data_IF_632735425313
#
_entry.id   IF_632735425313
#
_cell.length_a   1.000
_cell.length_b   1.000
_cell.length_c   1.000
_cell.angle_alpha   90.00
_cell.angle_beta   90.00
_cell.angle_gamma   90.00
#
_symmetry.space_group_name_H-M   'P 1'
#
loop_
_entity.id
_entity.type
_entity.pdbx_description
1 polymer ?
#
# COMPACT_ATOMS: atom_id res chain seq x y z
N UNK A 1 -40.31 -22.95 8.57
CA UNK A 1 -39.53 -24.37 9.29
C UNK A 1 -37.65 -23.34 8.92
N UNK A 2 -37.79 -22.87 10.74
CA UNK A 2 -36.52 -21.76 11.31
C UNK A 2 -35.54 -23.09 12.04
N UNK A 3 -34.22 -22.75 11.45
CA UNK A 3 -33.07 -23.52 12.41
C UNK A 3 -32.55 -21.98 12.39
N UNK A 4 -32.06 -21.51 14.02
CA UNK A 4 -31.82 -22.69 15.07
C UNK A 4 -30.32 -22.10 15.62
N UNK A 5 -30.60 -20.65 16.27
CA UNK A 5 -29.52 -20.03 16.68
C UNK A 5 -29.30 -20.83 18.65
N UNK A 6 -28.71 -20.65 19.25
CA UNK A 6 -28.39 -21.56 20.22
C UNK A 6 -27.37 -20.33 21.17
N UNK A 7 -28.26 -19.60 21.95
CA UNK A 7 -27.71 -18.74 23.09
C UNK A 7 -27.08 -19.29 23.95
N UNK A 8 -25.91 -19.26 24.01
CA UNK A 8 -24.83 -19.36 25.66
C UNK A 8 -24.87 -18.58 26.43
N UNK A 9 -25.73 -18.84 27.59
CA UNK A 9 -26.16 -17.99 28.85
C UNK A 9 -24.44 -17.83 29.86
N UNK A 10 -24.11 -16.81 29.97
CA UNK A 10 -23.04 -16.55 30.85
C UNK A 10 -23.65 -16.18 32.60
N UNK A 11 -23.83 -17.13 33.26
CA UNK A 11 -23.80 -16.91 34.29
C UNK A 11 -22.61 -15.86 35.54
N UNK A 12 -23.75 -14.58 35.85
CA UNK A 12 -22.68 -13.60 36.34
C UNK A 12 -22.38 -13.98 37.88
N UNK A 13 -21.08 -14.48 38.47
CA UNK A 13 -20.33 -14.36 39.98
C UNK A 13 -20.14 -13.33 40.14
N UNK A 14 -20.70 -12.45 41.18
CA UNK A 14 -20.23 -11.80 41.99
C UNK A 14 -19.46 -12.09 42.67
N UNK A 15 -17.75 -11.72 43.08
CA UNK A 15 -17.16 -12.02 44.33
C UNK A 15 -16.59 -10.79 44.72
N UNK A 16 -16.82 -10.36 46.05
CA UNK A 16 -16.50 -9.54 47.28
C UNK A 16 -15.21 -9.10 47.87
N UNK A 17 -14.48 -7.97 47.75
CA UNK A 17 -13.50 -7.52 48.29
C UNK A 17 -13.53 -8.08 49.86
N UNK A 18 -11.98 -8.76 50.34
CA UNK A 18 -11.38 -8.76 51.43
C UNK A 18 -10.12 -8.61 50.78
N UNK A 19 -9.49 -7.74 51.85
CA UNK A 19 -8.36 -7.01 52.58
C UNK A 19 -7.61 -8.38 53.50
N UNK A 20 -6.67 -8.66 53.21
CA UNK A 20 -5.28 -9.15 54.07
C UNK A 20 -4.06 -8.93 53.57
N UNK A 21 -3.17 -8.50 54.56
CA UNK A 21 -2.34 -8.38 54.90
C UNK A 21 -0.82 -8.86 53.92
N UNK A 22 0.23 -8.13 54.07
CA UNK A 22 1.26 -7.94 53.60
C UNK A 22 2.06 -9.31 54.12
N UNK A 23 2.60 -10.22 54.02
CA UNK A 23 4.28 -10.94 54.10
C UNK A 23 4.95 -11.14 53.14
N UNK A 24 5.93 -10.86 53.44
CA UNK A 24 7.43 -11.06 52.05
C UNK A 24 7.60 -12.40 51.61
N UNK A 25 7.73 -12.69 50.44
CA UNK A 25 8.43 -13.79 49.75
C UNK A 25 9.39 -13.21 48.95
N UNK A 26 10.77 -13.58 48.69
CA UNK A 26 11.39 -12.85 47.81
C UNK A 26 11.80 -13.86 46.76
N UNK A 27 11.06 -13.99 45.37
CA UNK A 27 10.90 -14.53 44.40
C UNK A 27 11.85 -14.41 43.56
N UNK A 28 13.08 -15.10 43.33
CA UNK A 28 13.87 -14.49 42.01
C UNK A 28 13.25 -14.28 40.45
N UNK A 29 12.97 -12.93 39.87
CA UNK A 29 12.46 -12.65 39.06
C UNK A 29 13.74 -13.38 37.77
N UNK A 30 13.91 -13.94 37.25
CA UNK A 30 14.73 -14.11 36.10
C UNK A 30 14.19 -12.92 35.21
N UNK A 31 15.04 -11.36 34.50
CA UNK A 31 14.30 -11.11 33.35
C UNK A 31 14.26 -11.24 32.18
N UNK A 32 13.39 -11.40 31.91
CA UNK A 32 13.37 -11.82 30.02
C UNK A 32 13.73 -10.67 29.55
N UNK A 33 14.56 -10.39 29.30
CA UNK A 33 15.23 -9.26 28.39
C UNK A 33 14.61 -9.57 27.45
N UNK A 34 13.44 -8.81 26.89
CA UNK A 34 13.34 -8.90 25.31
C UNK A 34 14.70 -8.01 24.69
N UNK A 35 15.33 -9.50 23.82
CA UNK A 35 16.62 -8.45 23.16
C UNK A 35 15.63 -7.73 21.81
N UNK A 36 16.00 -6.76 22.37
CA UNK A 36 16.38 -5.56 20.98
C UNK A 36 17.26 -5.99 19.92
N UNK A 37 16.59 -6.62 19.03
CA UNK A 37 17.83 -6.78 17.66
C UNK A 37 18.11 -5.33 17.30
N UNK A 38 19.31 -5.47 16.84
CA UNK A 38 19.59 -4.19 16.20
C UNK A 38 19.29 -4.07 14.41
N UNK A 39 19.10 -3.05 13.79
CA UNK A 39 18.82 -2.84 12.15
C UNK A 39 19.23 -3.97 11.66
N UNK A 40 20.63 -4.26 12.08
CA UNK A 40 21.50 -5.26 10.74
C UNK A 40 20.95 -6.65 10.94
N UNK A 41 20.95 -7.14 12.20
CA UNK A 41 20.01 -8.13 12.51
C UNK A 41 18.82 -8.37 12.36
N UNK A 42 17.43 -7.49 11.67
CA UNK A 42 16.84 -7.58 11.26
C UNK A 42 16.28 -7.54 9.30
N UNK A 43 17.50 -6.44 9.40
CA UNK A 43 17.75 -6.54 7.87
C UNK A 43 18.44 -7.88 7.10
N UNK A 44 19.59 -8.72 7.91
CA UNK A 44 19.98 -9.60 7.16
C UNK A 44 18.84 -10.95 7.28
N UNK A 45 17.69 -10.97 8.46
CA UNK A 45 16.89 -11.55 8.60
C UNK A 45 16.09 -11.86 7.84
N UNK A 46 15.52 -10.67 6.97
CA UNK A 46 14.88 -10.55 6.09
C UNK A 46 15.55 -11.14 4.90
N UNK A 47 16.79 -10.87 4.41
CA UNK A 47 17.57 -11.55 3.53
C UNK A 47 17.54 -12.44 3.27
N UNK A 48 17.76 -13.13 4.59
CA UNK A 48 18.05 -15.17 4.70
C UNK A 48 16.34 -15.32 4.89
N UNK A 49 15.38 -14.71 5.09
CA UNK A 49 14.04 -15.18 4.93
C UNK A 49 13.67 -14.87 3.21
N UNK A 50 13.85 -14.31 2.54
CA UNK A 50 13.67 -14.00 1.14
C UNK A 50 14.16 -14.98 0.02
N UNK A 51 15.29 -15.49 0.28
CA UNK A 51 16.40 -16.82 -0.13
C UNK A 51 15.76 -17.76 0.07
N UNK A 52 15.26 -18.03 1.37
CA UNK A 52 14.44 -19.39 1.32
C UNK A 52 13.43 -19.52 0.98
N UNK A 53 12.16 -17.99 0.52
CA UNK A 53 11.19 -17.89 -0.25
C UNK A 53 11.57 -18.01 -1.91
N UNK A 54 12.68 -17.61 -2.36
CA UNK A 54 13.66 -17.63 -3.56
C UNK A 54 13.26 -19.19 -3.70
N UNK A 55 13.92 -20.09 -2.96
CA UNK A 55 14.87 -21.59 -2.89
C UNK A 55 12.74 -22.80 -2.79
N UNK A 56 11.94 -22.09 -2.18
CA UNK A 56 10.74 -22.49 -2.49
C UNK A 56 9.80 -22.51 -3.94
N UNK A 57 10.48 -21.30 -3.89
CA UNK A 57 9.76 -20.42 -5.70
C UNK A 57 10.49 -21.41 -6.88
N UNK A 58 11.79 -21.49 -6.47
CA UNK A 58 12.69 -22.71 -7.82
C UNK A 58 12.03 -24.22 -7.20
N UNK A 59 11.58 -24.16 -6.58
CA UNK A 59 11.08 -25.67 -6.49
C UNK A 59 9.71 -25.75 -7.10
N UNK A 60 9.22 -24.87 -7.02
CA UNK A 60 7.42 -24.80 -7.36
C UNK A 60 7.93 -24.66 -8.72
N UNK A 61 8.74 -24.10 -9.68
CA UNK A 61 8.55 -24.09 -11.09
C UNK A 61 9.65 -25.38 -11.43
N UNK A 62 10.31 -25.97 -10.87
CA UNK A 62 10.84 -27.49 -11.11
C UNK A 62 9.56 -28.69 -10.95
N UNK A 63 8.54 -28.92 -10.30
CA UNK A 63 7.29 -29.52 -9.83
C UNK A 63 6.42 -29.06 -11.13
N UNK A 64 6.55 -27.88 -11.23
CA UNK A 64 4.71 -27.18 -12.43
C UNK A 64 6.32 -27.12 -13.72
N UNK A 65 5.29 -27.42 -14.75
CA UNK A 65 5.22 -27.22 -16.43
C UNK A 65 4.52 -25.91 -16.82
N UNK A 66 4.77 -24.84 -16.25
CA UNK A 66 3.96 -23.57 -16.53
C UNK A 66 4.08 -23.12 -17.80
N UNK A 67 2.87 -22.44 -18.41
CA UNK A 67 3.09 -22.04 -19.94
C UNK A 67 3.83 -20.61 -20.12
N UNK A 68 4.10 -20.23 -18.77
CA UNK A 68 4.75 -19.34 -18.85
C UNK A 68 5.95 -18.87 -17.26
N UNK A 69 7.20 -19.07 -17.41
CA UNK A 69 8.17 -18.85 -16.58
C UNK A 69 8.39 -17.95 -16.26
N UNK A 70 8.64 -17.20 -15.22
CA UNK A 70 9.24 -16.32 -14.88
C UNK A 70 10.85 -16.50 -15.27
N UNK A 71 11.62 -14.90 -15.37
CA UNK A 71 13.18 -15.38 -14.88
C UNK A 71 13.45 -15.47 -13.60
N UNK A 72 13.94 -16.59 -12.99
CA UNK A 72 14.48 -16.49 -11.21
C UNK A 72 15.85 -16.20 -11.83
N UNK A 73 15.93 -14.99 -11.12
CA UNK A 73 17.66 -14.48 -11.04
C UNK A 73 17.95 -15.10 -9.41
N UNK A 74 19.92 -15.45 -9.57
CA UNK A 74 19.54 -15.89 -8.65
C UNK A 74 21.10 -15.24 -8.02
N UNK A 75 21.71 -14.55 -9.10
CA UNK A 75 23.33 -13.56 -8.65
C UNK A 75 22.82 -12.48 -9.16
N UNK A 76 23.74 -11.37 -8.75
CA UNK A 76 23.56 -9.74 -9.40
C UNK A 76 24.04 -9.59 -10.52
N UNK A 77 25.25 -10.77 -11.25
CA UNK A 77 25.93 -10.26 -12.50
C UNK A 77 24.45 -11.34 -13.27
N UNK A 78 23.74 -11.93 -13.46
CA UNK A 78 22.43 -12.11 -13.62
C UNK A 78 21.91 -11.49 -14.33
N UNK A 79 21.20 -10.57 -12.69
CA UNK A 79 20.57 -9.26 -12.70
C UNK A 79 20.86 -8.48 -13.95
N UNK A 80 21.94 -7.93 -13.74
CA UNK A 80 22.95 -6.72 -14.62
C UNK A 80 22.74 -6.90 -16.00
N UNK A 81 23.07 -8.27 -16.15
CA UNK A 81 23.11 -8.41 -17.43
C UNK A 81 21.82 -8.86 -17.94
N UNK A 82 20.71 -9.52 -17.27
CA UNK A 82 19.64 -9.39 -18.30
C UNK A 82 19.16 -7.79 -17.86
N UNK A 83 19.50 -6.55 -17.34
CA UNK A 83 19.13 -5.59 -17.26
C UNK A 83 19.62 -5.10 -17.99
N UNK A 84 21.06 -5.05 -18.84
CA UNK A 84 21.34 -4.55 -19.66
C UNK A 84 21.47 -5.05 -20.88
N UNK A 85 21.10 -6.41 -21.53
CA UNK A 85 20.62 -6.63 -22.60
C UNK A 85 19.21 -6.21 -22.99
N UNK A 86 18.40 -6.12 -22.03
CA UNK A 86 16.93 -5.32 -22.23
C UNK A 86 17.12 -3.69 -22.31
N UNK A 87 18.27 -3.16 -21.80
CA UNK A 87 18.34 -1.51 -22.36
C UNK A 87 17.38 -0.91 -21.14
N UNK A 88 17.52 -1.09 -20.09
CA UNK A 88 16.53 -0.61 -18.99
C UNK A 88 17.01 0.96 -18.14
N UNK A 89 16.32 1.65 -18.70
CA UNK A 89 16.88 3.35 -18.26
C UNK A 89 15.86 3.27 -17.30
N UNK A 90 14.99 3.30 -17.03
CA UNK A 90 13.57 3.80 -15.87
C UNK A 90 13.52 2.78 -15.01
N UNK A 91 13.63 3.03 -13.73
CA UNK A 91 13.43 2.21 -12.37
C UNK A 91 11.84 2.53 -11.71
N UNK A 92 10.94 1.78 -11.71
CA UNK A 92 10.16 2.30 -10.57
C UNK A 92 9.89 1.03 -9.45
N UNK A 93 9.83 1.45 -8.29
CA UNK A 93 10.09 0.75 -7.16
C UNK A 93 8.92 1.11 -6.40
N UNK A 94 8.21 0.24 -6.03
CA UNK A 94 7.52 0.27 -4.76
C UNK A 94 8.34 0.66 -3.29
N UNK A 95 7.44 0.56 -2.21
CA UNK A 95 8.26 1.57 -1.00
C UNK A 95 7.90 0.04 0.19
N UNK A 96 7.01 -0.31 0.50
CA UNK A 96 6.48 -0.81 1.55
C UNK A 96 6.70 -2.80 1.24
N UNK A 97 7.67 -3.20 2.10
CA UNK A 97 8.24 -4.81 1.87
C UNK A 97 9.13 -4.94 0.28
N UNK A 98 9.72 -3.65 -0.75
CA UNK A 98 10.77 -3.49 -1.24
C UNK A 98 12.08 -3.15 -1.17
N UNK A 99 11.24 -1.77 -0.19
CA UNK A 99 12.92 -0.91 0.03
C UNK A 99 12.89 -1.08 1.66
N UNK A 100 11.52 -1.12 2.17
CA UNK A 100 11.75 -0.91 3.79
C UNK A 100 10.60 -1.82 4.42
N UNK A 101 10.42 -2.10 5.40
CA UNK A 101 9.51 -2.63 6.14
C UNK A 101 9.35 -1.80 7.85
N UNK A 102 8.12 -1.01 7.69
CA UNK A 102 7.89 0.14 8.78
C UNK A 102 9.59 0.94 9.03
N UNK A 103 10.06 0.52 10.01
CA UNK A 103 11.48 1.68 10.10
C UNK A 103 12.64 1.35 9.78
N UNK A 104 13.05 -0.45 9.43
CA UNK A 104 13.77 -1.11 9.01
C UNK A 104 13.93 -0.89 7.43
N UNK A 105 15.43 -0.67 7.22
CA UNK A 105 15.74 -1.03 5.52
C UNK A 105 15.42 -2.17 5.05
N UNK A 106 15.35 -2.24 3.78
CA UNK A 106 15.20 -3.80 3.08
C UNK A 106 16.69 -3.74 2.80
N UNK A 107 17.33 -5.21 2.10
CA UNK A 107 18.82 -4.76 1.87
C UNK A 107 19.37 -4.48 0.85
N UNK A 108 20.22 -3.76 1.47
CA UNK A 108 20.76 -3.24 0.43
C UNK A 108 19.99 -1.80 -0.59
N UNK A 109 19.22 -1.92 0.03
CA UNK A 109 18.42 -0.77 -0.79
C UNK A 109 18.87 0.74 -0.78
N UNK A 110 19.15 1.02 0.60
CA UNK A 110 20.17 2.49 0.11
C UNK A 110 21.26 2.72 -0.64
N UNK A 111 22.24 1.46 -1.25
CA UNK A 111 22.74 1.16 -2.06
C UNK A 111 22.74 1.10 -3.38
N UNK A 112 21.41 0.50 -3.32
CA UNK A 112 20.84 0.24 -4.63
C UNK A 112 20.30 1.71 -5.13
N UNK A 113 19.53 2.36 -4.42
CA UNK A 113 19.17 3.90 -4.79
C UNK A 113 20.06 4.91 -5.37
N UNK A 114 21.39 4.40 -4.39
CA UNK A 114 22.21 5.55 -4.92
C UNK A 114 22.86 5.15 -5.97
N UNK A 115 23.63 4.14 -5.98
CA UNK A 115 24.17 3.55 -7.36
C UNK A 115 23.29 3.57 -8.89
N UNK A 116 21.52 3.32 -8.41
CA UNK A 116 20.63 3.87 -9.86
C UNK A 116 21.41 5.09 -10.06
N UNK A 117 20.22 6.10 -9.39
CA UNK A 117 20.68 7.15 -9.50
C UNK A 117 22.23 8.25 -10.10
N UNK A 118 23.37 7.45 -9.08
CA UNK A 118 24.65 8.06 -9.83
C UNK A 118 25.27 7.41 -10.92
N UNK A 119 24.28 6.64 -11.88
CA UNK A 119 24.56 5.69 -12.80
C UNK A 119 23.99 6.36 -13.41
N UNK A 120 22.61 7.88 -13.45
CA UNK A 120 22.14 8.87 -14.54
C UNK A 120 20.85 7.88 -14.83
N UNK A 121 20.41 6.60 -13.88
CA UNK A 121 18.78 5.39 -14.17
C UNK A 121 18.12 7.61 -13.63
N UNK A 122 16.54 6.69 -14.36
CA UNK A 122 15.94 7.65 -13.81
C UNK A 122 14.98 6.59 -12.98
N UNK A 123 14.58 7.21 -11.67
CA UNK A 123 14.43 6.82 -10.50
C UNK A 123 12.65 7.18 -10.37
N UNK A 124 12.06 6.46 -9.71
CA UNK A 124 10.89 6.69 -9.37
C UNK A 124 10.16 5.96 -8.34
N UNK A 125 9.56 6.20 -7.07
CA UNK A 125 9.36 5.47 -5.84
C UNK A 125 6.90 5.47 -5.76
N UNK A 126 6.71 4.79 -6.73
CA UNK A 126 5.57 4.39 -6.36
C UNK A 126 4.63 3.65 -5.28
N UNK A 127 4.20 4.31 -4.80
CA UNK A 127 3.59 3.88 -3.36
C UNK A 127 2.26 3.85 -3.54
N UNK A 128 1.14 2.75 -3.39
CA UNK A 128 -0.63 3.01 -3.06
C UNK A 128 -0.71 3.64 -1.17
N UNK A 129 0.03 3.89 -0.85
CA UNK A 129 0.14 4.60 0.39
C UNK A 129 -0.40 6.23 0.39
N UNK A 130 -1.20 6.72 1.33
CA UNK A 130 -2.30 7.79 0.98
C UNK A 130 -2.45 8.80 2.17
N UNK A 131 -1.48 7.88 3.04
CA UNK A 131 -1.66 8.09 4.72
C UNK A 131 -0.93 9.76 4.69
N UNK A 132 -0.17 9.84 3.73
CA UNK A 132 1.57 11.02 4.01
C UNK A 132 1.14 11.79 3.03
N UNK A 133 1.40 12.75 2.77
CA UNK A 133 2.16 13.73 1.83
C UNK A 133 3.14 13.23 0.86
N UNK A 134 3.37 13.65 -0.34
CA UNK A 134 4.73 13.44 -1.26
C UNK A 134 6.14 13.75 -0.28
N UNK A 135 5.47 15.15 0.18
CA UNK A 135 6.78 15.51 0.72
C UNK A 135 7.53 14.88 2.12
N UNK A 136 6.06 14.09 2.86
CA UNK A 136 6.36 13.13 3.75
C UNK A 136 6.97 11.91 3.71
N UNK A 137 6.37 11.37 2.69
CA UNK A 137 6.70 10.01 2.19
C UNK A 137 7.95 9.98 1.48
N UNK A 138 8.64 11.40 1.17
CA UNK A 138 10.15 11.55 0.41
C UNK A 138 11.00 11.76 2.44
N UNK A 139 10.54 12.39 3.01
CA UNK A 139 11.59 12.39 3.79
C UNK A 139 12.08 11.31 4.91
N UNK A 140 10.63 10.45 4.97
CA UNK A 140 10.62 9.39 5.18
C UNK A 140 11.19 8.08 5.07
N UNK A 141 11.50 7.98 3.13
CA UNK A 141 12.13 7.56 2.52
C UNK A 141 13.85 7.71 2.78
N UNK A 142 14.27 8.89 2.92
CA UNK A 142 15.66 9.46 2.84
C UNK A 142 16.10 8.96 4.20
N UNK A 143 15.02 8.81 5.43
CA UNK A 143 15.67 8.77 6.38
C UNK A 143 15.57 7.42 7.14
N UNK A 144 14.64 6.73 6.26
CA UNK A 144 15.09 4.97 6.69
C UNK A 144 15.86 4.27 5.84
N UNK A 145 16.75 4.73 4.29
CA UNK A 145 17.33 4.78 3.54
C UNK A 145 18.84 5.32 4.12
N UNK A 146 18.69 6.11 4.96
CA UNK A 146 19.85 7.28 5.23
C UNK A 146 20.76 7.50 4.00
N UNK A 147 19.73 8.06 3.05
CA UNK A 147 20.32 8.80 1.80
C UNK A 147 20.86 9.56 2.16
N UNK A 148 21.86 10.63 1.32
CA UNK A 148 22.56 11.41 1.03
C UNK A 148 21.30 12.46 1.05
N UNK A 149 21.69 14.08 1.65
CA UNK A 149 21.02 14.83 1.48
C UNK A 149 20.83 15.37 0.17
N UNK A 150 19.54 15.89 -0.33
CA UNK A 150 19.57 16.19 -1.73
C UNK A 150 19.45 15.01 -3.10
N UNK A 151 20.13 13.78 -3.08
CA UNK A 151 19.89 12.83 -3.74
C UNK A 151 18.08 12.60 -4.37
N UNK A 152 17.77 12.57 -3.42
CA UNK A 152 16.36 12.58 -4.10
C UNK A 152 15.56 13.78 -4.04
N UNK A 153 15.08 13.75 -5.15
CA UNK A 153 14.17 14.97 -5.51
C UNK A 153 12.78 14.84 -5.19
N UNK A 154 11.88 15.76 -4.67
CA UNK A 154 10.08 15.53 -4.65
C UNK A 154 9.51 14.88 -5.96
N UNK A 155 9.70 15.45 -7.09
CA UNK A 155 9.91 14.68 -8.06
C UNK A 155 9.46 12.65 -8.43
N UNK A 156 10.77 12.26 -7.73
CA UNK A 156 10.63 11.10 -7.64
C UNK A 156 9.48 10.46 -7.10
N UNK A 157 8.99 10.64 -6.00
CA UNK A 157 7.85 10.18 -4.70
C UNK A 157 6.69 10.38 -5.97
N UNK A 158 5.90 8.75 -6.03
CA UNK A 158 4.59 8.82 -6.08
C UNK A 158 3.89 8.56 -5.62
N UNK A 159 2.83 9.27 -4.37
CA UNK A 159 2.22 8.78 -3.35
C UNK A 159 0.45 8.69 -3.47
N UNK A 160 -0.34 7.88 -3.74
CA UNK A 160 -1.32 7.90 -4.21
C UNK A 160 -2.45 8.80 -4.04
N UNK A 161 -2.02 9.63 -2.76
CA UNK A 161 -2.97 10.82 -2.03
C UNK A 161 -2.29 11.87 -3.35
N UNK A 162 -1.19 11.58 -3.93
CA UNK A 162 -0.57 12.87 -4.79
C UNK A 162 -1.43 12.89 -6.19
N UNK A 163 -1.29 10.98 -6.43
CA UNK A 163 -2.15 10.53 -7.50
C UNK A 163 -3.22 11.13 -7.61
N UNK A 164 -4.45 11.31 -6.90
CA UNK A 164 -5.27 11.63 -6.22
C UNK A 164 -6.09 12.92 -6.33
N UNK A 165 -5.12 13.76 -6.09
CA UNK A 165 -4.89 15.14 -6.20
C UNK A 165 -4.90 15.82 -7.30
N UNK A 166 -3.78 15.07 -8.67
CA UNK A 166 -3.57 15.40 -9.40
C UNK A 166 -4.86 14.49 -11.10
N UNK A 167 -5.36 13.56 -10.59
CA UNK A 167 -6.35 12.92 -10.98
C UNK A 167 -7.85 13.92 -11.23
N UNK A 168 -7.89 14.28 -9.81
CA UNK A 168 -9.00 15.41 -9.53
C UNK A 168 -9.16 16.43 -10.11
N UNK A 169 -7.74 17.10 -10.40
CA UNK A 169 -7.14 18.50 -11.07
C UNK A 169 -7.07 18.41 -12.40
N UNK A 170 -6.91 17.58 -13.22
CA UNK A 170 -7.58 17.18 -14.92
C UNK A 170 -8.93 16.93 -14.93
N UNK A 171 -9.52 16.71 -13.78
CA UNK A 171 -11.01 16.01 -14.46
C UNK A 171 -11.82 17.51 -13.97
N UNK A 172 -11.58 17.98 -13.09
CA UNK A 172 -12.31 19.31 -12.01
C UNK A 172 -11.49 20.72 -13.08
N UNK A 173 -12.53 21.37 -14.18
CA UNK A 173 -11.73 22.47 -14.82
C UNK A 173 -11.57 23.72 -13.37
N UNK A 174 -11.20 24.42 -13.22
CA UNK A 174 -11.19 26.27 -13.09
C UNK A 174 -11.71 26.54 -13.19
N UNK A 175 -12.59 26.74 -12.88
CA UNK A 175 -14.52 27.71 -12.92
C UNK A 175 -13.19 29.02 -12.33
N UNK A 176 -13.66 30.27 -12.90
CA UNK A 176 -13.07 31.34 -12.05
C UNK A 176 -13.56 31.72 -10.74
N UNK A 177 -14.75 31.37 -10.47
CA UNK A 177 -15.36 31.10 -9.56
C UNK A 177 -15.92 30.00 -8.40
N UNK A 178 -15.54 29.22 -8.89
CA UNK A 178 -16.16 27.71 -7.77
C UNK A 178 -15.35 27.27 -7.31
N UNK A 179 -15.66 27.11 -5.69
CA UNK A 179 -14.84 26.07 -5.08
C UNK A 179 -14.65 24.98 -5.46
N UNK A 180 -13.48 24.14 -5.41
CA UNK A 180 -13.77 22.37 -5.81
C UNK A 180 -13.67 21.94 -4.97
N UNK A 181 -14.78 21.89 -4.31
CA UNK A 181 -15.17 20.71 -2.45
C UNK A 181 -14.72 19.36 -2.98
N UNK A 182 -14.09 18.39 -1.98
CA UNK A 182 -14.28 17.30 -1.75
C UNK A 182 -14.02 16.80 -0.51
N UNK A 183 -15.27 16.31 0.04
CA UNK A 183 -15.29 15.13 0.71
C UNK A 183 -13.68 13.40 0.37
N UNK A 184 -13.75 13.56 1.96
CA UNK A 184 -12.53 12.71 2.33
C UNK A 184 -13.06 11.92 3.23
N UNK A 185 -12.35 10.33 3.24
CA UNK A 185 -12.29 9.77 3.82
C UNK A 185 -11.11 9.27 3.69
N UNK A 186 -10.23 9.37 5.22
CA UNK A 186 -8.77 8.79 5.02
C UNK A 186 -8.08 9.66 6.18
N UNK A 187 -6.91 9.63 6.00
CA UNK A 187 -5.99 10.34 7.08
C UNK A 187 -5.55 11.45 6.93
N UNK A 188 -4.78 12.24 7.96
CA UNK A 188 -4.69 13.75 7.56
C UNK A 188 -3.90 14.24 5.89
N UNK A 189 -3.17 13.08 6.28
CA UNK A 189 -2.04 13.45 5.07
C UNK A 189 -2.71 13.40 4.15
N UNK A 190 -4.28 12.60 3.72
CA UNK A 190 -4.47 12.67 2.46
C UNK A 190 -5.24 14.18 2.06
N UNK A 191 -5.55 14.18 3.17
CA UNK A 191 -6.74 15.58 3.16
C UNK A 191 -5.22 16.47 3.12
N UNK A 192 -3.99 16.85 3.73
CA UNK A 192 -3.11 17.96 3.08
C UNK A 192 -2.71 17.67 2.07
N UNK A 193 -2.23 16.85 1.19
CA UNK A 193 -1.91 16.79 -0.10
C UNK A 193 -3.33 17.33 -1.04
N UNK A 194 -4.83 16.77 -0.83
CA UNK A 194 -5.79 17.50 -1.78
C UNK A 194 -5.54 19.19 -1.17
N UNK A 195 -5.62 19.13 -0.56
CA UNK A 195 -5.51 21.11 0.37
C UNK A 195 -4.59 21.73 -0.54
N UNK A 196 -3.00 21.28 -0.67
CA UNK A 196 -2.16 21.34 -1.25
C UNK A 196 -2.40 22.05 -2.93
N UNK A 197 -3.50 20.93 -3.93
CA UNK A 197 -3.66 21.19 -4.89
C UNK A 197 -4.51 22.34 -5.00
N UNK A 198 -5.33 22.81 -4.16
CA UNK A 198 -6.25 23.65 -3.93
C UNK A 198 -7.59 23.09 -4.39
N UNK A 199 -7.86 22.40 -3.26
CA UNK A 199 -9.21 21.82 -2.83
C UNK A 199 -10.04 22.24 -1.66
N UNK A 200 -11.06 22.53 -1.36
CA UNK A 200 -11.83 22.62 -0.05
C UNK A 200 -12.10 21.14 0.19
N UNK A 201 -11.74 21.05 1.65
CA UNK A 201 -11.88 19.35 2.29
C UNK A 201 -13.19 19.69 3.10
N UNK A 202 -13.38 18.54 3.28
CA UNK A 202 -14.85 18.09 4.14
C UNK A 202 -13.92 16.79 4.69
N UNK A 203 -14.64 16.33 6.02
CA UNK A 203 -14.27 14.53 6.07
C UNK A 203 -12.73 14.86 6.95
N UNK A 204 -12.35 13.78 6.61
CA UNK A 204 -10.37 13.02 6.98
C UNK A 204 -10.41 12.54 8.52
N UNK A 205 -10.05 12.37 9.59
CA UNK A 205 -9.75 11.70 10.66
C UNK A 205 -10.61 11.85 11.45
N UNK A 206 -11.14 10.91 12.55
CA UNK A 206 -12.16 11.29 13.11
C UNK A 206 -10.89 12.08 14.82
N UNK A 207 -11.94 12.74 15.16
CA UNK A 207 -10.85 13.70 16.94
C UNK A 207 -10.94 12.10 17.67
N UNK A 208 -9.56 11.60 18.32
CA UNK A 208 -9.64 10.62 19.41
C UNK A 208 -10.68 11.17 20.35
N UNK A 209 -11.56 9.88 20.60
CA UNK A 209 -12.72 10.09 21.83
C UNK A 209 -14.26 10.68 20.91
N UNK A 210 -14.20 11.33 20.26
CA UNK A 210 -15.46 11.11 18.94
C UNK A 210 -16.45 9.49 19.57
N UNK A 211 -17.15 9.74 19.93
CA UNK A 211 -18.30 8.58 19.28
C UNK A 211 -18.37 8.32 17.76
N UNK A 212 -18.01 6.82 18.10
CA UNK A 212 -17.67 6.23 16.73
C UNK A 212 -19.41 5.80 15.85
N UNK A 213 -20.15 6.13 17.08
CA UNK A 213 -21.46 5.36 15.87
C UNK A 213 -22.56 6.76 15.99
N UNK A 214 -24.18 6.87 15.61
CA UNK A 214 -24.90 7.46 15.48
C UNK A 214 -26.46 6.54 15.62
N UNK A 215 -27.01 7.44 16.41
CA UNK A 215 -28.38 6.55 16.27
C UNK A 215 -29.16 6.90 15.09
N UNK A 216 -30.32 6.22 14.93
CA UNK A 216 -31.06 7.02 14.02
C UNK A 216 -31.54 8.44 14.06
N UNK A 217 -32.33 9.17 15.22
CA UNK A 217 -32.52 10.48 15.76
C UNK A 217 -31.22 11.13 15.06
N UNK A 218 -30.17 10.99 15.28
CA UNK A 218 -28.83 11.72 15.77
C UNK A 218 -28.66 11.69 14.17
N UNK A 219 -28.72 10.75 12.78
CA UNK A 219 -28.53 10.54 11.79
C UNK A 219 -29.67 11.43 10.96
N UNK A 220 -30.76 11.44 11.56
CA UNK A 220 -31.92 12.63 10.94
C UNK A 220 -31.57 13.57 11.18
N UNK A 221 -31.18 14.06 12.50
CA UNK A 221 -30.77 15.43 12.61
C UNK A 221 -29.73 15.96 12.28
N UNK A 222 -28.92 15.00 11.49
CA UNK A 222 -27.35 15.06 10.97
C UNK A 222 -27.50 16.44 10.10
N UNK A 223 -26.74 17.72 10.49
CA UNK A 223 -26.51 18.94 9.48
C UNK A 223 -25.74 18.62 8.34
N UNK A 224 -26.77 18.17 7.55
CA UNK A 224 -25.72 17.33 5.95
C UNK A 224 -25.30 18.85 5.32
N UNK A 225 -24.40 19.34 4.90
CA UNK A 225 -23.18 20.55 4.10
C UNK A 225 -24.67 20.72 3.10
N UNK A 226 -25.09 21.92 2.99
CA UNK A 226 -26.14 22.37 2.08
C UNK A 226 -25.13 22.69 0.49
N UNK A 227 -24.26 22.26 0.47
CA UNK A 227 -23.46 22.85 -0.67
C UNK A 227 -22.79 21.74 -1.37
N UNK A 228 -22.81 21.52 -2.75
CA UNK A 228 -22.77 20.43 -3.70
C UNK A 228 -21.14 19.94 -2.87
N UNK A 229 -20.41 18.58 -2.92
CA UNK A 229 -19.52 18.49 -3.40
C UNK A 229 -18.61 17.34 -5.09
N UNK A 230 -17.86 18.26 -5.12
CA UNK A 230 -17.18 17.87 -6.94
C UNK A 230 -16.85 16.75 -6.92
N UNK A 231 -16.41 16.18 -5.51
CA UNK A 231 -15.90 14.22 -5.72
C UNK A 231 -15.83 14.18 -3.98
N UNK A 232 -15.45 12.80 -4.35
CA UNK A 232 -15.34 12.22 -2.72
C UNK A 232 -14.06 11.45 -2.89
N UNK A 233 -13.00 11.46 -2.17
CA UNK A 233 -11.82 10.63 -2.15
C UNK A 233 -11.72 9.72 -0.99
N UNK A 234 -11.68 8.12 -1.01
CA UNK A 234 -11.55 7.14 -0.32
C UNK A 234 -10.21 6.73 -0.25
N UNK A 235 -9.63 6.99 1.04
CA UNK A 235 -8.38 6.35 1.52
C UNK A 235 -7.91 5.78 2.63
N UNK A 236 -7.14 5.34 3.11
CA UNK A 236 -7.11 4.29 4.47
C UNK A 236 -7.58 5.04 5.21
N UNK A 237 -8.30 4.79 6.22
CA UNK A 237 -8.98 5.35 7.34
C UNK A 237 -9.01 4.22 8.95
N UNK A 238 -8.41 4.87 9.57
CA UNK A 238 -7.90 3.66 10.59
C UNK A 238 -9.33 3.66 11.84
N UNK A 239 -9.83 5.12 11.08
CA UNK A 239 -10.57 5.54 12.47
C UNK A 239 -12.14 4.89 11.37
N UNK A 240 -12.28 4.42 10.49
CA UNK A 240 -13.51 4.05 9.63
C UNK A 240 -13.98 3.60 10.25
N UNK A 241 -15.66 3.92 10.54
CA UNK A 241 -16.66 3.76 11.50
C UNK A 241 -18.06 3.76 10.52
N UNK A 242 -19.18 3.25 11.46
CA UNK A 242 -20.63 3.26 10.26
C UNK A 242 -21.16 4.93 10.34
N UNK A 243 -20.76 5.62 11.28
CA UNK A 243 -21.08 7.14 11.08
C UNK A 243 -20.58 7.83 9.41
N UNK A 244 -18.73 7.98 9.51
CA UNK A 244 -18.70 8.17 8.18
C UNK A 244 -19.02 7.38 7.15
N UNK A 245 -19.57 6.27 6.99
CA UNK A 245 -20.33 5.29 5.95
C UNK A 245 -21.48 5.77 5.63
N UNK A 246 -22.50 6.35 6.61
CA UNK A 246 -23.93 7.03 6.55
C UNK A 246 -23.87 8.35 6.01
N UNK A 247 -22.96 9.40 6.12
CA UNK A 247 -22.78 10.47 6.03
C UNK A 247 -21.83 10.47 4.13
N UNK A 248 -21.44 9.52 3.88
CA UNK A 248 -20.80 9.55 2.53
C UNK A 248 -21.75 8.75 1.22
N UNK A 249 -22.50 7.82 2.36
CA UNK A 249 -23.83 7.56 1.36
C UNK A 249 -24.79 8.84 0.91
N UNK A 250 -25.23 9.73 2.03
CA UNK A 250 -26.07 10.53 2.16
C UNK A 250 -25.18 11.84 0.83
N UNK A 251 -24.05 11.84 0.93
CA UNK A 251 -23.43 13.01 0.15
C UNK A 251 -23.65 12.41 -1.18
N UNK A 252 -23.20 11.18 -1.36
CA UNK A 252 -23.00 10.60 -2.76
C UNK A 252 -24.60 10.46 -3.45
N UNK A 253 -25.58 10.14 -2.59
CA UNK A 253 -27.03 10.07 -2.81
C UNK A 253 -27.41 11.92 -3.68
N UNK A 254 -26.96 12.78 -2.72
CA UNK A 254 -27.29 14.71 -2.84
C UNK A 254 -26.48 14.77 -4.05
N UNK A 255 -25.46 14.33 -4.30
CA UNK A 255 -24.67 14.64 -5.06
C UNK A 255 -24.55 13.53 -6.35
N UNK A 256 -24.87 13.26 -7.35
CA UNK A 256 -24.91 12.29 -8.10
C UNK A 256 -23.96 12.30 -9.31
N UNK A 257 -23.04 13.38 -9.71
CA UNK A 257 -22.07 14.01 -10.66
C UNK A 257 -21.16 14.09 -9.98
N UNK A 258 -20.83 13.83 -8.50
CA UNK A 258 -19.86 14.02 -7.83
C UNK A 258 -18.79 12.95 -8.22
N UNK A 259 -17.05 13.07 -8.46
CA UNK A 259 -16.60 12.22 -8.71
C UNK A 259 -16.35 10.83 -7.73
N UNK A 260 -16.56 9.71 -7.85
CA UNK A 260 -16.11 8.86 -6.71
C UNK A 260 -14.86 8.25 -6.58
N UNK A 261 -13.84 8.47 -5.65
CA UNK A 261 -12.27 8.32 -5.98
C UNK A 261 -11.79 7.28 -5.12
N UNK A 262 -10.96 6.06 -5.67
CA UNK A 262 -10.48 5.50 -4.41
C UNK A 262 -8.50 5.62 -4.75
N UNK A 263 -8.01 5.61 -3.46
CA UNK A 263 -6.57 6.15 -3.96
C UNK A 263 -5.59 4.60 -3.86
N UNK A 264 -6.42 3.60 -3.48
CA UNK A 264 -5.96 2.22 -3.92
C UNK A 264 -7.20 1.51 -3.69
N UNK A 265 -6.71 -0.15 -4.08
CA UNK A 265 -8.12 -1.34 -3.71
C UNK A 265 -7.16 -2.36 -2.78
N UNK A 266 -6.41 -2.09 -2.35
CA UNK A 266 -5.12 -2.81 -1.60
C UNK A 266 -5.91 -3.43 -0.55
N UNK A 267 -6.59 -5.12 -0.74
CA UNK A 267 -7.33 -5.80 0.74
C UNK A 267 -6.65 -6.02 1.77
N UNK A 268 -5.55 -5.92 1.81
CA UNK A 268 -4.61 -5.25 3.17
C UNK A 268 -3.76 -5.04 3.79
N UNK A 269 -2.91 -4.97 4.43
CA UNK A 269 -1.44 -4.45 4.79
C UNK A 269 -0.70 -5.65 5.72
N UNK A 270 0.51 -5.78 5.88
CA UNK A 270 1.26 -6.70 7.10
C UNK A 270 1.62 -5.80 8.19
N UNK A 271 0.93 -6.07 9.56
CA UNK A 271 1.84 -5.16 10.62
C UNK A 271 2.27 -6.35 11.47
N UNK A 272 3.27 -5.72 12.28
CA UNK A 272 3.83 -6.40 13.25
C UNK A 272 5.02 -7.59 13.11
N UNK A 273 5.57 -7.96 13.93
CA UNK A 273 6.98 -8.55 13.65
C UNK A 273 6.29 -10.12 13.22
N UNK A 274 4.78 -10.68 13.45
CA UNK A 274 4.74 -11.64 12.56
C UNK A 274 3.49 -11.61 11.69
N UNK A 275 3.47 -10.84 10.59
CA UNK A 275 3.01 -10.29 9.57
C UNK A 275 1.55 -10.26 9.48
N UNK A 276 0.91 -9.68 10.42
CA UNK A 276 -0.59 -9.91 10.46
C UNK A 276 -1.60 -8.98 9.36
N UNK A 277 -2.59 -9.84 9.15
CA UNK A 277 -2.96 -8.99 7.85
C UNK A 277 -4.12 -8.14 8.18
N UNK A 278 -3.79 -6.97 8.18
CA UNK A 278 -5.35 -6.00 8.60
C UNK A 278 -5.71 -5.12 7.70
N UNK A 279 -7.07 -5.03 7.46
CA UNK A 279 -7.83 -4.67 6.42
C UNK A 279 -6.95 -3.26 5.67
N UNK A 280 -7.16 -3.28 4.51
CA UNK A 280 -6.32 -2.11 3.37
C UNK A 280 -7.76 -1.08 3.46
N UNK A 281 -7.41 -0.14 2.23
CA UNK A 281 -8.30 0.86 2.09
C UNK A 281 -9.06 0.24 1.11
N UNK A 282 -8.94 -0.82 0.66
CA UNK A 282 -9.95 -1.95 -0.59
C UNK A 282 -11.27 -2.12 0.18
N UNK A 283 -11.34 -2.67 2.29
CA UNK A 283 -12.34 -2.67 2.73
C UNK A 283 -13.19 -1.83 3.00
N UNK A 284 -12.41 -0.51 2.97
CA UNK A 284 -13.40 0.87 3.16
C UNK A 284 -13.99 1.38 2.11
N UNK A 285 -13.53 1.20 0.85
CA UNK A 285 -13.72 1.04 -0.18
C UNK A 285 -15.07 0.31 -0.81
N UNK A 286 -15.24 -0.97 -0.73
CA UNK A 286 -16.12 -1.73 -0.47
C UNK A 286 -17.12 -1.48 0.39
N UNK A 287 -17.07 -1.55 1.19
CA UNK A 287 -18.17 -0.60 1.83
C UNK A 287 -19.14 0.54 1.56
N UNK A 288 -18.43 1.38 1.07
CA UNK A 288 -18.76 3.07 0.42
C UNK A 288 -19.51 2.48 -0.58
N UNK A 289 -18.69 1.75 -1.27
CA UNK A 289 -19.51 1.06 -2.60
C UNK A 289 -20.81 0.20 -2.78
N UNK A 290 -20.55 -0.56 -1.72
CA UNK A 290 -21.95 -1.29 -1.36
C UNK A 290 -23.04 -0.57 -0.75
N UNK A 291 -22.68 0.58 -0.29
CA UNK A 291 -23.83 1.42 0.42
C UNK A 291 -24.30 2.04 -0.28
N UNK A 292 -23.30 2.81 -1.26
CA UNK A 292 -23.98 4.22 -2.58
C UNK A 292 -24.21 3.62 -3.60
N UNK A 293 -24.03 2.22 -3.72
CA UNK A 293 -23.89 1.64 -5.21
C UNK A 293 -23.53 2.60 -6.60
N UNK A 294 -22.43 3.04 -6.11
CA UNK A 294 -21.79 3.86 -6.96
C UNK A 294 -19.88 3.08 -7.33
N UNK A 295 -19.13 3.10 -8.39
CA UNK A 295 -18.02 2.30 -8.41
C UNK A 295 -17.01 3.59 -8.46
N UNK A 296 -16.06 3.42 -7.23
CA UNK A 296 -15.22 4.29 -7.51
C UNK A 296 -14.25 4.00 -7.89
N UNK A 297 -13.80 5.20 -8.69
CA UNK A 297 -11.97 5.02 -10.38
C UNK A 297 -10.79 5.26 -9.10
N UNK A 298 -10.53 4.36 -9.38
CA UNK A 298 -9.18 3.51 -8.70
C UNK A 298 -8.07 4.16 -9.18
N UNK A 299 -7.13 5.15 -8.59
CA UNK A 299 -5.82 6.25 -8.97
C UNK A 299 -4.79 5.63 -8.70
N UNK A 300 -4.38 4.32 -7.96
CA UNK A 300 -3.60 3.67 -7.20
C UNK A 300 -3.60 2.49 -8.42
N UNK A 301 -1.98 1.65 -8.46
CA UNK A 301 -1.75 0.78 -9.09
C UNK A 301 -2.61 -0.53 -8.71
N UNK A 302 -3.18 -1.17 -9.42
CA UNK A 302 -2.83 -1.27 -10.79
C UNK A 302 -3.30 -0.83 -11.83
N UNK A 303 -3.80 0.89 -11.45
CA UNK A 303 -4.60 1.78 -12.48
C UNK A 303 -3.78 1.82 -13.71
N UNK A 304 -4.35 1.54 -14.52
CA UNK A 304 -3.93 2.20 -15.68
C UNK A 304 -3.99 3.87 -16.42
N UNK A 305 -4.73 4.42 -15.16
CA UNK A 305 -4.50 5.97 -15.12
C UNK A 305 -3.56 6.36 -14.54
N UNK A 306 -2.72 5.82 -13.42
CA UNK A 306 -1.66 5.97 -12.99
C UNK A 306 -0.73 5.78 -13.83
N UNK A 307 -0.66 5.06 -14.27
CA UNK A 307 0.51 3.70 -15.33
C UNK A 307 0.68 5.48 -16.51
N UNK A 308 -0.46 5.52 -17.28
CA UNK A 308 -0.45 6.64 -18.45
C UNK A 308 0.05 8.29 -17.51
N UNK A 309 -0.15 8.74 -16.71
CA UNK A 309 0.48 9.97 -15.97
C UNK A 309 1.20 9.26 -16.14
N UNK A 310 1.92 8.48 -15.30
CA UNK A 310 3.05 8.75 -14.70
C UNK A 310 4.21 8.98 -16.06
N UNK A 311 4.01 7.88 -16.92
CA UNK A 311 5.13 7.68 -18.42
C UNK A 311 4.53 9.15 -19.42
N UNK A 312 3.51 10.01 -19.49
CA UNK A 312 3.68 10.89 -19.73
C UNK A 312 4.47 12.40 -19.18
N UNK A 313 3.92 12.27 -17.97
CA UNK A 313 4.33 13.46 -17.23
C UNK A 313 5.92 13.28 -17.23
N UNK A 314 6.69 12.46 -17.10
CA UNK A 314 8.36 11.74 -16.53
C UNK A 314 8.97 11.36 -17.99
N UNK A 315 7.94 11.09 -18.83
CA UNK A 315 8.43 10.75 -20.62
C UNK A 315 8.99 10.01 -20.35
N UNK A 316 8.65 8.33 -19.58
CA UNK A 316 9.07 7.38 -19.70
C UNK A 316 8.26 6.35 -20.92
N UNK A 317 9.43 5.76 -21.44
CA UNK A 317 9.11 4.85 -22.47
C UNK A 317 9.13 3.32 -22.05
N UNK A 318 7.73 2.43 -22.15
CA UNK A 318 7.44 1.24 -20.98
C UNK A 318 8.78 0.45 -22.03
N UNK A 319 9.26 0.17 -22.40
CA UNK A 319 10.01 -0.56 -23.37
C UNK A 319 11.56 -0.63 -22.68
N UNK A 320 11.99 0.84 -21.88
CA UNK A 320 12.97 0.80 -21.15
C UNK A 320 12.50 0.66 -19.88
N UNK A 321 11.48 0.58 -19.14
CA UNK A 321 10.88 0.57 -17.71
C UNK A 321 10.76 -0.40 -17.39
N UNK A 322 11.50 -0.93 -15.94
CA UNK A 322 10.88 -1.67 -15.25
C UNK A 322 10.19 -1.14 -13.86
N UNK A 323 8.73 -2.17 -13.52
CA UNK A 323 8.36 -1.65 -12.44
C UNK A 323 8.96 -3.16 -11.15
N UNK A 324 9.44 -2.49 -10.01
CA UNK A 324 10.10 -3.70 -8.96
C UNK A 324 8.98 -3.21 -7.99
N UNK A 325 8.27 -4.85 -7.11
CA UNK A 325 7.39 -4.84 -6.69
C UNK A 325 6.87 -6.02 -5.58
N UNK A 326 6.37 -6.07 -4.33
CA UNK A 326 6.16 -7.29 -3.96
C UNK A 326 5.00 -8.24 -3.93
N UNK A 327 4.17 -7.13 -4.63
CA UNK A 327 2.68 -7.69 -4.93
C UNK A 327 2.10 -8.05 -6.31
N UNK A 328 1.64 -9.16 -6.36
CA UNK A 328 1.08 -9.58 -7.85
C UNK A 328 0.15 -8.92 -8.69
N UNK A 329 -0.82 -8.85 -7.59
CA UNK A 329 -2.30 -7.84 -7.47
C UNK A 329 -1.80 -6.51 -8.00
N UNK A 330 -0.77 -5.86 -7.86
CA UNK A 330 -0.71 -4.12 -7.57
C UNK A 330 0.30 -4.02 -8.22
N UNK A 331 1.53 -4.46 -7.95
CA UNK A 331 2.99 -4.03 -8.57
C UNK A 331 3.04 -4.64 -10.19
N UNK A 332 3.00 -5.89 -9.87
CA UNK A 332 3.38 -7.13 -11.01
C UNK A 332 2.22 -6.61 -12.33
N UNK A 333 1.26 -7.01 -11.88
CA UNK A 333 -0.22 -6.06 -12.62
C UNK A 333 0.06 -4.58 -12.93
N UNK A 334 0.52 -3.49 -12.41
CA UNK A 334 0.73 -2.79 -12.22
C UNK A 334 1.64 -2.69 -13.65
N UNK A 335 3.22 -3.03 -13.63
CA UNK A 335 4.31 -3.02 -14.28
C UNK A 335 3.71 -3.67 -15.64
N UNK A 336 2.80 -5.26 -15.79
CA UNK A 336 2.61 -5.75 -17.49
C UNK A 336 1.66 -4.94 -17.90
N UNK A 337 0.47 -4.22 -17.60
CA UNK A 337 -0.85 -3.89 -17.53
C UNK A 337 -0.33 -2.13 -18.44
N UNK A 338 0.77 -1.85 -17.49
CA UNK A 338 0.98 -0.57 -18.02
C UNK A 338 2.10 -0.78 -19.64
N UNK A 339 2.40 -1.77 -19.70
CA UNK A 339 3.38 -1.81 -20.79
C UNK A 339 5.08 -1.91 -20.48
N UNK A 340 5.11 -2.04 -19.28
CA UNK A 340 6.32 -1.97 -18.82
C UNK A 340 7.04 -2.92 -19.44
N UNK A 341 8.59 -3.18 -19.76
CA UNK A 341 9.26 -4.38 -20.27
C UNK A 341 9.86 -5.16 -19.28
N UNK A 342 9.56 -4.63 -17.80
CA UNK A 342 9.82 -5.63 -16.77
C UNK A 342 8.97 -5.32 -15.39
N UNK A 343 8.31 -6.44 -15.62
CA UNK A 343 8.02 -6.50 -13.86
C UNK A 343 8.96 -7.38 -13.53
N UNK A 344 8.95 -6.85 -11.87
CA UNK A 344 9.81 -7.80 -11.06
C UNK A 344 9.13 -7.94 -10.02
N UNK A 345 9.22 -9.18 -9.07
CA UNK A 345 9.07 -9.19 -7.93
C UNK A 345 10.12 -9.60 -7.07
N UNK A 346 10.12 -8.93 -6.03
CA UNK A 346 10.84 -9.67 -4.68
C UNK A 346 10.13 -9.86 -3.90
N UNK A 347 10.82 -10.99 -2.93
CA UNK A 347 10.67 -11.55 -1.97
C UNK A 347 10.63 -11.37 -0.64
N UNK A 348 10.64 -9.97 -0.50
CA UNK A 348 10.57 -9.22 0.98
C UNK A 348 9.51 -8.95 1.58
N UNK A 349 8.36 -8.84 1.00
CA UNK A 349 7.00 -8.53 0.82
C UNK A 349 5.71 -9.31 0.99
N UNK A 350 5.10 -9.10 0.71
CA UNK A 350 3.29 -9.82 0.62
C UNK A 350 3.62 -11.36 -0.28
N UNK A 351 4.01 -10.63 -1.26
CA UNK A 351 3.54 -12.22 -1.98
C UNK A 351 4.60 -13.35 -1.39
N UNK A 352 4.22 -14.77 -1.47
CA UNK A 352 4.83 -15.72 -1.48
C UNK A 352 5.19 -16.98 -1.99
N UNK A 353 5.89 -17.99 -2.09
CA UNK A 353 5.56 -18.75 -3.22
C UNK A 353 4.19 -19.41 -3.30
N UNK A 354 3.57 -19.49 -2.17
CA UNK A 354 2.45 -19.93 -2.33
C UNK A 354 1.19 -19.14 -3.13
N UNK A 355 1.40 -17.73 -2.99
CA UNK A 355 0.53 -16.79 -3.64
C UNK A 355 1.06 -17.49 -5.48
N UNK A 356 2.12 -17.25 -5.63
CA UNK A 356 2.36 -18.04 -6.51
C UNK A 356 2.55 -19.24 -7.65
N UNK A 357 2.15 -20.13 -6.15
CA UNK A 357 1.56 -21.52 -6.42
C UNK A 357 0.10 -21.03 -7.32
N UNK A 358 -0.88 -20.57 -6.24
CA UNK A 358 -1.89 -20.11 -6.48
C UNK A 358 -2.54 -19.39 -7.50
N UNK A 359 -1.60 -18.71 -8.18
CA UNK A 359 -1.61 -18.06 -9.68
C UNK A 359 -1.75 -19.04 -10.93
N UNK A 360 -0.61 -19.88 -10.24
CA UNK A 360 -0.44 -21.02 -11.72
C UNK A 360 -1.31 -21.90 -11.19
N UNK A 361 -2.14 -21.91 -10.44
CA UNK A 361 -3.17 -23.41 -10.13
C UNK A 361 -4.68 -22.98 -10.91
N UNK A 362 -4.54 -21.18 -11.44
CA UNK A 362 -5.52 -20.04 -11.67
C UNK A 362 -5.00 -19.61 -13.01
N UNK A 363 -4.46 -20.09 -13.65
CA UNK A 363 -3.85 -19.71 -15.41
C UNK A 363 -5.15 -19.82 -16.38
N UNK A 364 -6.37 -20.25 -16.32
CA UNK A 364 -7.25 -20.03 -17.06
C UNK A 364 -8.44 -18.45 -16.67
N UNK A 365 -7.71 -17.60 -15.67
CA UNK A 365 -8.16 -16.20 -15.48
C UNK A 365 -7.77 -15.32 -16.10
N UNK A 366 -8.49 -14.32 -16.58
CA UNK A 366 -7.83 -13.57 -17.30
C UNK A 366 -7.12 -12.39 -16.77
N UNK A 367 -7.07 -12.55 -15.32
CA UNK A 367 -6.04 -11.61 -14.40
C UNK A 367 -4.68 -12.77 -14.73
N UNK A 368 -4.26 -13.68 -14.82
CA UNK A 368 -3.44 -14.31 -14.73
C UNK A 368 -2.02 -13.58 -15.18
N UNK A 369 -2.36 -13.40 -16.62
CA UNK A 369 -0.99 -12.58 -17.29
C UNK A 369 -0.47 -11.44 -16.68
N UNK A 370 -1.51 -10.98 -15.80
CA UNK A 370 -1.46 -9.24 -15.84
C UNK A 370 -0.37 -9.57 -14.62
N UNK A 371 -0.67 -10.58 -13.72
CA UNK A 371 -0.36 -11.09 -12.48
C UNK A 371 1.02 -11.82 -12.62
N UNK A 372 1.56 -12.24 -13.85
CA UNK A 372 2.82 -12.89 -13.92
C UNK A 372 3.80 -12.36 -13.98
N UNK A 373 5.11 -12.20 -13.08
CA UNK A 373 6.09 -11.51 -13.25
C UNK A 373 7.00 -11.80 -14.20
N UNK A 374 7.58 -11.09 -14.86
CA UNK A 374 8.94 -10.92 -15.56
C UNK A 374 10.02 -12.15 -15.66
N UNK A 375 10.14 -11.00 -14.05
CA UNK A 375 11.39 -12.27 -13.27
C UNK A 375 11.34 -11.93 -12.13
N UNK A 376 12.09 -13.14 -11.16
CA UNK A 376 11.89 -12.98 -9.78
C UNK A 376 13.04 -12.95 -9.47
N UNK A 377 13.33 -12.05 -7.89
CA UNK A 377 14.64 -12.08 -7.13
C UNK A 377 14.66 -11.90 -5.62
N UNK A 378 15.52 -12.37 -4.69
CA UNK A 378 14.62 -12.29 -3.50
C UNK A 378 14.51 -10.95 -3.32
N UNK A 379 15.56 -9.94 -3.00
CA UNK A 379 15.20 -8.57 -3.18
C UNK A 379 16.29 -7.59 -3.62
N UNK A 380 15.55 -6.49 -3.04
CA UNK A 380 16.23 -5.08 -4.20
C UNK A 380 17.55 -5.57 -4.23
N UNK A 381 18.55 -4.90 -3.18
CA UNK A 381 19.59 -5.49 -2.97
C UNK A 381 20.42 -6.44 -3.93
N UNK A 382 19.80 -7.45 -4.75
CA UNK A 382 20.56 -8.07 -5.88
C UNK A 382 20.70 -7.08 -6.91
N UNK A 383 20.18 -6.04 -6.75
CA UNK A 383 21.01 -4.86 -8.45
C UNK A 383 22.13 -4.17 -8.08
N UNK A 384 22.95 -4.18 -7.03
CA UNK A 384 24.15 -3.83 -6.72
C UNK A 384 25.01 -4.91 -6.24
N UNK A 385 26.18 -5.37 -7.06
CA UNK A 385 27.14 -5.69 -6.30
C UNK A 385 27.20 -6.26 -4.60
N UNK A 386 27.49 -7.42 -4.53
CA UNK A 386 27.56 -7.35 -2.39
C UNK A 386 28.62 -6.90 -2.21
N UNK A 387 28.95 -6.56 -0.86
CA UNK A 387 30.40 -6.38 -0.37
C UNK A 387 30.97 -7.39 0.21
#
# INVERSE_FOLDING_TARGET
MVSGWTVCRSLTRKQRLGQSTMSSARGNRESNSVVCKSTTDITESIRLDSEVEMQRVAELFKANSPRAIPLLIHTHDQLASYMSSNQIHNYLFDCDGVLYRGADPMPSASRTIEYLIKSGKQVFFVTNNASSTRMELKLKLEKVLNLPRGLMKEEMMIGSAYVASRYLTSCLSKKSNNIRRVHVIGTSGLCQELQSAGFDISGGPDIIGTACGMSRDELAAYPFPEEEIDAMVIGLDPDFNYRKLCIATVLLQRNPHAILVATNRDSFDLVGVDARHLPGNGAVVCAVESASGRSAINVGKPSLTLASWIMEEYKLMGEETMMVGDRLDTDVAFGNTAGMKISALVLTGCATATDIEELLLNEEKDDYRDMMPTIIFPHVGCIVRPK
#
